data_IF_136622320788
#
_entry.id   IF_136622320788
#
_cell.length_a   1.000
_cell.length_b   1.000
_cell.length_c   1.000
_cell.angle_alpha   90.00
_cell.angle_beta   90.00
_cell.angle_gamma   90.00
#
_symmetry.space_group_name_H-M   'P 1'
#
loop_
_entity.id
_entity.type
_entity.pdbx_description
1 polymer ?
#
# COMPACT_ATOMS: atom_id res chain seq x y z
N UNK A 1 4.98 -19.02 -27.31
CA UNK A 1 4.19 -17.85 -27.61
C UNK A 1 3.24 -17.67 -26.95
N UNK A 2 3.32 -16.47 -26.29
CA UNK A 2 2.15 -15.91 -25.28
C UNK A 2 1.58 -14.47 -25.80
N UNK A 3 0.06 -14.70 -25.77
CA UNK A 3 -0.57 -13.93 -26.35
C UNK A 3 -0.47 -12.35 -26.11
N UNK A 4 0.08 -11.63 -26.44
CA UNK A 4 0.10 -9.99 -26.27
C UNK A 4 -1.31 -9.53 -26.90
N UNK A 5 -3.14 -9.88 -26.48
CA UNK A 5 -3.43 -9.69 -27.21
C UNK A 5 -4.96 -8.73 -25.94
N UNK A 6 -4.71 -8.79 -24.61
CA UNK A 6 -5.93 -8.04 -23.71
C UNK A 6 -5.13 -7.61 -22.50
N UNK A 7 -4.07 -7.25 -22.23
CA UNK A 7 -3.18 -6.60 -21.63
C UNK A 7 -3.68 -4.78 -21.32
N UNK A 8 -4.18 -4.42 -23.14
CA UNK A 8 -4.26 -3.02 -23.51
C UNK A 8 -5.86 -2.60 -22.72
N UNK A 9 -6.61 -3.02 -22.50
CA UNK A 9 -8.18 -2.84 -22.48
C UNK A 9 -8.32 -2.04 -20.93
N UNK A 10 -7.71 -2.76 -20.14
CA UNK A 10 -7.38 -2.36 -18.54
C UNK A 10 -7.04 -1.29 -18.05
N UNK A 11 -6.64 -0.67 -18.38
CA UNK A 11 -6.03 0.35 -18.37
C UNK A 11 -6.63 2.17 -18.90
N UNK A 12 -7.65 1.67 -19.20
CA UNK A 12 -8.12 2.68 -20.29
C UNK A 12 -8.85 3.84 -19.54
N UNK A 13 -9.82 3.71 -18.76
CA UNK A 13 -11.28 4.27 -18.12
C UNK A 13 -11.03 4.65 -16.85
N UNK A 14 -10.00 5.35 -16.58
CA UNK A 14 -9.86 5.77 -15.13
C UNK A 14 -10.82 7.10 -14.59
N UNK A 15 -11.62 7.72 -15.52
CA UNK A 15 -12.43 8.27 -15.59
C UNK A 15 -13.97 7.95 -16.18
N UNK A 16 -14.97 7.75 -15.52
CA UNK A 16 -16.20 7.49 -16.16
C UNK A 16 -16.63 8.81 -17.77
N UNK A 17 -17.59 7.95 -18.32
CA UNK A 17 -18.23 9.64 -19.24
C UNK A 17 -18.70 10.52 -18.97
N UNK A 18 -18.46 10.77 -17.12
CA UNK A 18 -18.99 12.14 -16.63
C UNK A 18 -17.77 12.56 -16.24
N UNK A 19 -16.50 12.35 -16.63
CA UNK A 19 -15.51 12.87 -15.88
C UNK A 19 -15.52 12.35 -14.31
N UNK A 20 -15.58 11.34 -13.68
CA UNK A 20 -15.33 10.83 -12.10
C UNK A 20 -14.58 9.97 -12.29
N UNK A 21 -13.67 10.15 -11.27
CA UNK A 21 -12.98 8.63 -11.10
C UNK A 21 -13.40 8.07 -10.53
N UNK A 22 -13.06 6.76 -11.81
CA UNK A 22 -13.31 5.33 -11.60
C UNK A 22 -12.77 4.29 -9.92
N UNK A 23 -13.39 4.45 -8.88
CA UNK A 23 -12.38 3.60 -8.15
C UNK A 23 -12.68 2.03 -8.48
N UNK A 24 -11.19 1.54 -8.02
CA UNK A 24 -10.81 -0.24 -8.72
C UNK A 24 -12.15 -0.98 -8.47
N UNK A 25 -12.17 -2.35 -9.11
CA UNK A 25 -13.08 -3.34 -8.19
C UNK A 25 -12.37 -3.68 -7.43
N UNK A 26 -12.88 -3.41 -5.73
CA UNK A 26 -12.35 -3.52 -4.70
C UNK A 26 -12.05 -5.31 -4.39
N UNK A 27 -13.23 -5.77 -5.02
CA UNK A 27 -13.03 -7.53 -5.23
C UNK A 27 -12.13 -8.28 -6.00
N UNK A 28 -11.76 -7.48 -6.94
CA UNK A 28 -10.72 -8.04 -7.87
C UNK A 28 -9.25 -7.99 -7.38
N UNK A 29 -9.31 -6.61 -6.93
CA UNK A 29 -7.92 -5.85 -6.42
C UNK A 29 -7.51 -6.74 -4.98
N UNK A 30 -8.89 -7.04 -3.90
CA UNK A 30 -8.75 -7.97 -2.50
C UNK A 30 -8.03 -9.21 -3.47
N UNK A 31 -8.50 -9.93 -4.38
CA UNK A 31 -7.97 -11.33 -4.75
C UNK A 31 -6.83 -10.92 -5.10
N UNK A 32 -6.33 -9.93 -6.01
CA UNK A 32 -4.87 -10.05 -6.50
C UNK A 32 -3.49 -9.81 -5.15
N UNK A 33 -4.36 -9.08 -4.46
CA UNK A 33 -3.61 -8.31 -3.18
C UNK A 33 -2.89 -9.95 -2.35
N UNK A 34 -3.69 -10.44 -2.41
CA UNK A 34 -3.71 -11.89 -1.22
C UNK A 34 -3.00 -12.97 -2.17
N UNK A 35 -3.35 -13.15 -3.46
CA UNK A 35 -2.08 -13.71 -4.46
C UNK A 35 -0.68 -13.39 -4.38
N UNK A 36 -0.87 -12.38 -4.67
CA UNK A 36 0.92 -11.55 -4.37
C UNK A 36 0.91 -11.51 -2.79
N UNK A 37 0.94 -11.40 -2.16
CA UNK A 37 1.29 -11.23 -0.54
C UNK A 37 1.03 -12.54 -0.27
N UNK A 38 0.42 -13.80 -0.94
CA UNK A 38 0.46 -14.60 -0.26
C UNK A 38 -0.06 -14.85 1.08
N UNK A 39 -1.03 -14.04 0.92
CA UNK A 39 -2.13 -13.86 2.33
C UNK A 39 -3.33 -15.50 2.59
N UNK A 40 -3.00 -16.08 3.30
CA UNK A 40 -3.77 -17.67 2.89
C UNK A 40 -4.62 -17.06 4.19
N UNK A 41 -5.80 -17.86 4.59
CA UNK A 41 -6.92 -17.86 5.62
C UNK A 41 -6.15 -18.33 6.92
N UNK A 42 -5.27 -19.34 6.91
CA UNK A 42 -4.07 -20.13 7.77
C UNK A 42 -3.33 -18.63 8.66
N UNK A 43 -3.23 -17.52 7.18
CA UNK A 43 -2.10 -16.26 7.92
C UNK A 43 -3.20 -15.64 8.48
N UNK A 44 -4.02 -15.28 7.95
CA UNK A 44 -5.44 -14.55 8.53
C UNK A 44 -5.84 -15.02 9.54
N UNK A 45 -5.98 -16.12 9.78
CA UNK A 45 -6.20 -16.54 11.70
C UNK A 45 -5.48 -16.03 12.33
N UNK A 46 -3.92 -16.59 12.05
CA UNK A 46 -2.71 -16.55 12.64
C UNK A 46 -2.71 -15.02 13.50
N UNK A 47 -2.87 -14.01 12.25
CA UNK A 47 -2.59 -12.48 12.97
C UNK A 47 -3.82 -12.32 14.19
N UNK A 48 -4.81 -13.04 13.52
CA UNK A 48 -5.78 -12.18 14.57
C UNK A 48 -5.59 -13.43 15.87
N UNK A 49 -5.24 -14.15 15.85
CA UNK A 49 -4.63 -14.99 17.15
C UNK A 49 -3.61 -14.51 17.97
N UNK A 50 -2.77 -13.98 17.31
CA UNK A 50 -1.55 -13.54 18.20
C UNK A 50 -1.76 -11.90 18.31
N UNK A 51 -3.05 -11.49 18.04
CA UNK A 51 -3.45 -9.96 18.51
C UNK A 51 -3.22 -9.35 19.54
N UNK A 52 -3.84 -10.46 20.46
CA UNK A 52 -3.59 -9.94 22.13
C UNK A 52 -1.90 -10.08 22.36
N UNK A 53 -1.20 -10.65 22.04
CA UNK A 53 0.50 -11.10 22.27
C UNK A 53 1.07 -9.63 21.62
N UNK A 54 1.31 -8.81 20.61
CA UNK A 54 0.84 -7.71 19.82
C UNK A 54 0.46 -6.49 20.20
N UNK A 55 -0.77 -6.80 20.60
CA UNK A 55 -1.24 -5.20 20.33
C UNK A 55 -0.49 -4.38 21.72
N UNK A 56 -0.32 -4.97 22.99
CA UNK A 56 0.43 -3.80 23.34
C UNK A 56 1.79 -3.67 23.15
N UNK A 57 2.13 -3.90 22.61
CA UNK A 57 3.43 -3.10 21.81
C UNK A 57 3.12 -1.88 20.42
N UNK A 58 2.56 -2.30 19.87
CA UNK A 58 2.25 -1.32 18.79
C UNK A 58 2.61 0.49 19.45
N UNK A 59 2.46 0.33 20.08
CA UNK A 59 2.62 1.91 20.22
C UNK A 59 4.52 2.09 20.63
N UNK A 60 4.83 1.18 20.91
CA UNK A 60 6.13 1.14 21.21
C UNK A 60 6.98 1.45 19.52
N UNK A 61 6.07 0.26 18.69
CA UNK A 61 6.73 0.40 17.67
C UNK A 61 6.41 1.77 16.71
N UNK A 62 5.34 2.58 17.20
CA UNK A 62 4.83 3.61 16.58
C UNK A 62 5.88 4.97 17.03
N UNK A 63 6.21 4.76 18.54
CA UNK A 63 7.08 6.05 18.70
C UNK A 63 8.15 5.72 18.35
N UNK A 64 9.20 4.38 18.00
CA UNK A 64 10.35 4.05 17.37
C UNK A 64 10.27 4.47 15.75
N UNK A 65 9.47 4.15 15.14
CA UNK A 65 9.39 4.54 13.74
C UNK A 65 9.05 6.19 13.33
N UNK A 66 8.44 7.23 14.28
CA UNK A 66 7.80 7.91 13.99
C UNK A 66 9.76 9.03 14.79
N UNK A 67 10.16 8.52 15.92
CA UNK A 67 11.63 8.59 15.97
C UNK A 67 12.45 8.83 14.59
N UNK A 68 12.51 7.46 14.31
CA UNK A 68 13.78 7.40 12.99
C UNK A 68 12.97 8.30 11.75
N UNK A 69 11.65 8.44 11.60
CA UNK A 69 11.46 9.26 10.67
C UNK A 69 11.57 10.39 11.01
N UNK A 70 11.29 11.10 11.96
CA UNK A 70 12.00 12.69 12.52
C UNK A 70 13.70 12.99 12.39
N UNK A 71 14.37 11.61 12.04
CA UNK A 71 15.63 11.68 11.97
C UNK A 71 15.87 12.01 10.00
N UNK A 72 14.71 11.40 9.58
CA UNK A 72 15.42 12.12 7.89
C UNK A 72 15.08 13.39 8.00
N UNK A 73 15.78 14.05 7.12
CA UNK A 73 15.49 15.58 6.93
C UNK A 73 13.82 15.70 5.68
N UNK A 74 14.11 14.87 4.71
CA UNK A 74 12.84 14.92 3.54
C UNK A 74 11.77 14.18 4.23
N UNK A 75 11.45 13.66 5.10
CA UNK A 75 10.17 13.92 5.94
C UNK A 75 9.69 14.86 6.80
N UNK A 76 10.37 15.24 6.84
CA UNK A 76 9.93 16.75 8.15
C UNK A 76 9.17 17.44 7.48
N UNK A 77 8.87 17.76 6.14
CA UNK A 77 7.69 18.86 5.41
C UNK A 77 6.45 18.04 5.68
N UNK A 78 6.39 16.48 6.22
CA UNK A 78 4.94 15.73 6.09
C UNK A 78 4.52 15.81 7.48
N UNK A 79 5.81 15.54 8.27
CA UNK A 79 6.06 15.53 10.24
C UNK A 79 5.25 16.67 11.02
N UNK A 80 6.27 17.96 10.51
CA UNK A 80 5.86 19.19 11.04
C UNK A 80 4.58 19.72 11.24
N UNK A 81 4.38 19.53 13.34
CA UNK A 81 3.09 20.14 13.78
C UNK A 81 1.85 18.99 13.58
N UNK A 82 2.51 17.83 13.13
CA UNK A 82 1.32 16.71 12.80
C UNK A 82 1.48 15.25 13.72
N UNK A 83 2.68 15.27 13.83
CA UNK A 83 3.43 13.61 14.40
C UNK A 83 2.52 13.31 15.69
N UNK A 84 1.66 14.06 16.52
CA UNK A 84 1.15 13.45 17.50
C UNK A 84 -0.47 13.16 16.73
N UNK A 85 -0.98 13.62 15.87
CA UNK A 85 -2.24 12.75 14.81
C UNK A 85 -1.88 11.89 14.19
N UNK A 86 -0.70 11.97 13.36
CA UNK A 86 -0.06 11.22 12.70
C UNK A 86 -0.04 9.51 13.12
N UNK A 87 0.72 9.71 14.72
CA UNK A 87 0.96 8.24 15.43
C UNK A 87 -0.49 7.66 15.95
N UNK A 88 -1.50 8.73 15.93
CA UNK A 88 -2.60 8.02 16.77
C UNK A 88 -3.40 7.23 15.21
N UNK A 89 -3.42 7.80 14.23
CA UNK A 89 -3.80 7.01 13.12
C UNK A 89 -3.04 6.10 12.89
N UNK A 90 -1.86 6.02 12.65
CA UNK A 90 -1.00 5.44 12.60
C UNK A 90 -1.13 3.84 13.28
N UNK A 91 -1.14 3.87 14.37
CA UNK A 91 -1.53 3.19 15.69
C UNK A 91 -2.87 1.99 15.27
N UNK A 92 -3.65 3.36 15.38
CA UNK A 92 -5.31 2.82 14.59
C UNK A 92 -5.00 1.72 13.31
N UNK A 93 -4.23 2.41 12.52
CA UNK A 93 -3.75 1.19 11.27
C UNK A 93 -3.28 -0.19 11.74
N UNK A 94 -2.28 -0.03 12.49
CA UNK A 94 -1.25 -1.34 13.07
C UNK A 94 -2.15 -1.80 13.72
N UNK A 95 -3.32 -1.08 14.37
CA UNK A 95 -4.29 -2.21 14.77
C UNK A 95 -5.31 -3.48 14.02
N UNK A 96 -5.54 -2.60 13.15
CA UNK A 96 -6.22 -3.11 12.12
C UNK A 96 -5.70 -4.63 11.20
N UNK A 97 -4.22 -4.44 11.10
CA UNK A 97 -3.38 -5.46 10.82
C UNK A 97 -3.39 -6.98 11.59
N UNK A 98 -3.81 -7.13 12.48
CA UNK A 98 -4.14 -7.59 13.35
C UNK A 98 -5.75 -8.34 13.88
N UNK A 99 -6.55 -7.29 13.22
CA UNK A 99 -8.27 -7.75 13.57
C UNK A 99 -8.60 -8.24 12.37
N UNK A 100 -8.90 -8.02 11.10
CA UNK A 100 -9.63 -9.14 10.00
C UNK A 100 -10.63 -8.41 10.17
N UNK A 101 -11.58 -8.69 9.13
CA UNK A 101 -11.43 -9.25 8.30
C UNK A 101 -10.72 -8.69 6.86
N UNK A 102 -9.72 -9.64 6.41
CA UNK A 102 -9.37 -8.58 5.31
C UNK A 102 -9.75 -9.12 3.78
N UNK A 103 -11.26 -8.40 3.78
CA UNK A 103 -12.26 -8.14 2.62
C UNK A 103 -11.96 -7.48 1.90
N UNK A 104 -12.97 -6.85 0.80
CA UNK A 104 -13.26 -5.90 -0.04
C UNK A 104 -13.43 -4.13 1.05
N UNK A 105 -14.02 -4.28 2.28
CA UNK A 105 -13.73 -3.34 2.73
C UNK A 105 -12.74 -2.81 4.04
N UNK A 106 -11.49 -3.90 3.74
CA UNK A 106 -10.27 -3.67 4.09
C UNK A 106 -9.50 -3.21 3.24
N UNK A 107 -9.42 -3.54 1.91
CA UNK A 107 -8.80 -3.34 0.32
C UNK A 107 -9.14 -1.95 0.71
N UNK A 108 -10.38 -1.28 0.60
CA UNK A 108 -10.67 0.19 0.39
C UNK A 108 -10.06 0.69 1.13
N UNK A 109 -10.47 0.55 2.99
CA UNK A 109 -9.59 1.31 3.83
C UNK A 109 -8.11 1.30 3.29
N UNK A 110 -7.29 0.23 2.96
CA UNK A 110 -6.15 0.36 2.61
C UNK A 110 -5.53 1.12 1.54
N UNK A 111 -6.30 1.17 -0.06
CA UNK A 111 -6.53 2.10 -1.06
C UNK A 111 -6.79 3.94 -0.71
N UNK A 112 -7.47 3.72 0.71
CA UNK A 112 -7.80 5.34 0.20
C UNK A 112 -6.84 5.85 1.45
N UNK A 113 -6.10 4.78 2.57
CA UNK A 113 -4.98 5.29 3.04
C UNK A 113 -3.49 5.75 1.90
N UNK A 114 -3.51 5.08 0.87
CA UNK A 114 -2.98 5.07 0.10
C UNK A 114 -2.70 7.12 -0.84
N UNK A 115 -4.63 6.74 -1.00
CA UNK A 115 -4.76 8.25 -1.81
C UNK A 115 -4.68 9.28 -0.65
N UNK A 116 -4.58 9.00 0.94
CA UNK A 116 -3.99 10.54 1.48
C UNK A 116 -2.83 10.42 1.33
N UNK A 117 -1.88 9.49 1.39
CA UNK A 117 -0.18 9.58 0.99
C UNK A 117 -0.11 10.56 -0.49
N UNK A 118 -0.93 10.14 -1.40
CA UNK A 118 -0.95 10.98 -2.43
C UNK A 118 -1.25 12.16 -2.39
N UNK A 119 -2.26 12.55 -2.19
CA UNK A 119 -2.77 14.25 -1.52
C UNK A 119 -1.55 14.85 -0.69
N UNK A 120 -1.37 14.18 0.31
CA UNK A 120 0.03 14.80 0.52
C UNK A 120 1.10 15.20 -0.63
N UNK A 121 0.90 14.48 -1.31
CA UNK A 121 2.40 14.23 -2.36
C UNK A 121 3.85 13.35 -1.54
N UNK A 122 3.30 12.37 -0.54
CA UNK A 122 4.47 11.60 0.08
C UNK A 122 5.01 10.74 -1.04
N UNK A 123 6.26 10.94 -1.54
CA UNK A 123 6.83 10.05 -2.05
C UNK A 123 6.56 8.41 -1.89
N UNK A 124 6.57 7.69 -3.04
CA UNK A 124 6.01 6.55 -2.92
C UNK A 124 6.88 5.55 -2.09
N UNK A 125 8.32 5.86 -2.28
CA UNK A 125 9.18 5.26 -1.45
C UNK A 125 9.23 5.06 -0.18
N UNK A 126 8.49 6.46 0.52
CA UNK A 126 8.54 6.50 1.65
C UNK A 126 7.39 5.36 2.52
N UNK A 127 6.56 5.15 1.76
CA UNK A 127 5.56 3.89 2.08
C UNK A 127 6.23 3.08 1.96
N UNK A 128 7.37 2.28 0.66
CA UNK A 128 7.95 0.80 0.94
C UNK A 128 8.91 0.89 2.70
N UNK A 129 9.53 2.31 2.16
CA UNK A 129 10.71 2.68 3.71
C UNK A 129 9.83 2.60 5.40
N UNK A 130 8.77 2.84 5.24
CA UNK A 130 7.79 3.11 6.40
C UNK A 130 7.41 1.69 6.52
N UNK A 131 6.61 0.77 5.82
CA UNK A 131 6.57 -0.57 5.76
C UNK A 131 7.41 -1.18 6.24
N UNK A 132 8.85 -1.50 5.67
CA UNK A 132 10.27 -1.62 5.74
C UNK A 132 10.91 -1.84 7.51
N UNK A 133 10.38 -0.32 8.12
CA UNK A 133 10.94 0.01 9.52
C UNK A 133 9.81 -0.49 10.34
N UNK A 134 8.41 -0.98 10.29
CA UNK A 134 7.35 -1.18 10.81
C UNK A 134 8.03 -2.66 10.98
N UNK A 135 7.79 -3.43 9.56
CA UNK A 135 8.30 -5.20 9.90
C UNK A 135 9.55 -5.60 10.59
N UNK A 136 10.32 -4.27 10.35
CA UNK A 136 11.83 -4.92 11.38
C UNK A 136 11.40 -4.83 12.74
N UNK A 137 10.59 -3.81 13.39
CA UNK A 137 10.33 -3.71 14.84
C UNK A 137 9.25 -4.72 14.98
N UNK A 138 8.25 -5.12 14.45
CA UNK A 138 7.43 -6.37 14.61
C UNK A 138 8.35 -7.48 14.62
N UNK A 139 9.13 -7.68 14.08
CA UNK A 139 10.12 -9.12 14.06
C UNK A 139 10.95 -9.09 15.21
N UNK A 140 11.11 -8.10 15.46
CA UNK A 140 12.24 -7.90 16.94
C UNK A 140 11.27 -8.52 17.87
N UNK A 141 9.88 -7.81 18.27
CA UNK A 141 8.75 -8.44 18.86
C UNK A 141 8.91 -9.84 18.76
N UNK A 142 8.40 -10.22 17.95
CA UNK A 142 8.02 -11.67 17.31
C UNK A 142 9.30 -12.72 17.97
N UNK A 143 10.28 -12.34 17.65
CA UNK A 143 11.62 -13.15 18.12
C UNK A 143 11.34 -13.09 19.49
N UNK A 144 11.03 -11.88 20.61
CA UNK A 144 10.90 -11.77 21.69
C UNK A 144 10.31 -13.01 22.87
N UNK A 145 8.80 -12.87 21.91
CA UNK A 145 7.66 -13.23 22.31
C UNK A 145 7.59 -14.73 22.24
N UNK A 146 7.86 -14.95 20.86
CA UNK A 146 8.10 -17.04 20.61
C UNK A 146 9.27 -17.20 20.56
N UNK A 147 10.03 -16.74 21.44
CA UNK A 147 11.48 -17.24 21.03
C UNK A 147 11.73 -18.55 21.40
N UNK A 148 10.58 -19.47 22.69
CA UNK A 148 11.00 -20.72 22.88
C UNK A 148 10.38 -21.81 21.54
N UNK A 149 9.36 -21.45 20.40
CA UNK A 149 9.00 -21.75 19.23
C UNK A 149 9.18 -21.50 17.96
N UNK A 150 10.51 -21.77 17.23
CA UNK A 150 11.18 -21.53 16.42
C UNK A 150 10.25 -21.59 15.12
N UNK A 151 9.30 -22.59 15.30
CA UNK A 151 8.09 -23.03 14.05
C UNK A 151 6.91 -21.55 14.26
N UNK A 152 6.40 -21.67 15.29
CA UNK A 152 5.46 -20.63 15.22
C UNK A 152 6.14 -19.13 14.90
N UNK A 153 7.21 -18.76 15.38
CA UNK A 153 7.88 -17.49 15.02
C UNK A 153 7.92 -17.51 13.88
N UNK A 154 8.68 -18.35 12.65
CA UNK A 154 8.69 -18.50 11.37
C UNK A 154 7.39 -18.41 11.13
N UNK A 155 5.87 -18.76 11.43
CA UNK A 155 4.74 -18.84 10.82
C UNK A 155 4.29 -17.27 10.59
N UNK A 156 4.39 -16.88 12.54
CA UNK A 156 4.24 -15.27 12.33
C UNK A 156 4.61 -14.40 11.29
N UNK A 157 6.09 -14.32 11.49
CA UNK A 157 6.95 -13.51 10.92
C UNK A 157 6.48 -13.35 9.19
N UNK A 158 6.09 -14.59 8.46
CA UNK A 158 5.31 -15.21 7.36
C UNK A 158 4.17 -14.53 7.43
N UNK A 159 3.48 -14.50 8.37
CA UNK A 159 2.08 -13.97 8.41
C UNK A 159 2.08 -11.98 8.00
N UNK A 160 2.67 -11.94 8.89
CA UNK A 160 2.85 -10.50 9.15
C UNK A 160 3.72 -9.62 7.76
N UNK A 161 4.36 -10.71 7.48
CA UNK A 161 5.08 -9.75 6.08
C UNK A 161 4.07 -9.75 4.93
N UNK A 162 3.27 -11.23 5.17
CA UNK A 162 2.22 -11.29 3.93
C UNK A 162 0.91 -10.18 4.07
N UNK A 163 0.70 -9.24 5.41
CA UNK A 163 -0.32 -8.49 5.73
C UNK A 163 0.13 -7.17 5.08
N UNK A 164 1.20 -7.16 5.47
CA UNK A 164 2.19 -5.90 4.91
C UNK A 164 2.58 -5.99 3.66
N UNK A 165 2.84 -6.85 3.06
CA UNK A 165 2.94 -6.96 1.43
C UNK A 165 1.34 -6.80 0.85
N UNK A 166 0.73 -7.02 0.53
CA UNK A 166 -0.99 -6.63 0.99
C UNK A 166 -1.28 -5.42 1.04
N UNK A 167 -0.80 -5.25 2.11
CA UNK A 167 -0.93 -3.19 2.26
C UNK A 167 -0.52 -2.22 1.28
N UNK A 168 0.58 -2.56 1.48
CA UNK A 168 1.76 -1.81 0.65
C UNK A 168 1.34 -2.26 -0.62
N UNK A 169 0.65 -3.10 -1.10
CA UNK A 169 0.17 -3.33 -2.94
C UNK A 169 -0.86 -2.36 -2.80
N UNK A 170 -2.01 -2.47 -2.02
CA UNK A 170 -3.17 -1.70 -2.29
C UNK A 170 -3.14 -0.32 -2.47
N UNK A 171 -2.25 -0.06 -1.14
CA UNK A 171 -1.96 1.43 -1.31
C UNK A 171 -1.37 1.89 -2.42
N UNK A 172 -0.07 0.97 -2.79
CA UNK A 172 0.57 1.78 -4.33
C UNK A 172 -0.59 1.79 -5.23
N UNK A 173 -1.14 1.02 -5.75
CA UNK A 173 -2.43 0.77 -6.32
C UNK A 173 -3.14 2.94 -6.62
N UNK A 174 -3.18 3.76 -5.32
CA UNK A 174 -3.80 4.77 -5.56
C UNK A 174 -2.68 5.70 -6.55
N UNK A 175 -1.47 5.54 -5.75
CA UNK A 175 -0.61 6.54 -6.66
C UNK A 175 -0.44 5.92 -8.00
N UNK A 176 -1.09 5.10 -8.74
CA UNK A 176 -0.83 4.35 -10.32
C UNK A 176 -2.36 5.14 -10.43
N UNK A 177 -2.94 5.13 -9.85
CA UNK A 177 -4.53 5.94 -10.06
C UNK A 177 -4.47 7.44 -10.69
N UNK A 178 -3.79 8.21 -9.14
CA UNK A 178 -3.24 9.63 -9.78
C UNK A 178 -2.51 10.00 -10.79
N UNK A 179 -1.33 9.33 -11.12
CA UNK A 179 -0.22 9.05 -12.00
C UNK A 179 -1.10 9.24 -13.60
N UNK A 180 -2.32 8.33 -13.22
CA UNK A 180 -3.35 8.00 -14.61
C UNK A 180 -4.14 9.77 -14.74
N UNK A 181 -4.59 9.73 -13.49
CA UNK A 181 -5.77 10.74 -13.32
C UNK A 181 -4.90 12.38 -14.27
N UNK A 182 -3.73 12.85 -13.76
CA UNK A 182 -3.24 14.08 -13.56
C UNK A 182 -2.76 13.77 -15.33
N UNK A 183 -2.67 12.97 -15.55
CA UNK A 183 -2.42 12.58 -17.41
C UNK A 183 -3.77 12.86 -18.29
N UNK A 184 -5.13 12.34 -17.70
CA UNK A 184 -5.59 12.77 -18.30
C UNK A 184 -6.59 13.93 -18.38
N UNK A 185 -6.33 14.71 -16.80
CA UNK A 185 -6.28 16.33 -17.01
C UNK A 185 -5.47 16.73 -18.29
N UNK A 186 -4.42 16.31 -17.88
CA UNK A 186 -3.04 17.02 -18.95
C UNK A 186 -3.90 17.07 -20.51
N UNK A 187 -4.20 15.89 -20.59
CA UNK A 187 -4.95 15.14 -21.95
C UNK A 187 -6.20 16.30 -22.20
N UNK A 188 -6.84 16.49 -21.50
CA UNK A 188 -8.21 17.34 -21.00
C UNK A 188 -7.86 18.59 -21.63
N UNK A 189 -7.00 19.27 -21.19
CA UNK A 189 -6.64 20.78 -21.08
C UNK A 189 -6.01 21.10 -22.30
N UNK A 190 -5.04 20.12 -22.66
CA UNK A 190 -4.08 19.98 -24.14
C UNK A 190 -5.25 20.09 -25.38
N UNK A 191 -6.69 19.04 -25.03
CA UNK A 191 -7.14 18.61 -26.45
C UNK A 191 -6.58 17.70 -27.16
N UNK A 192 -6.36 17.07 -26.52
CA UNK A 192 -4.80 15.66 -26.91
C UNK A 192 -5.47 14.38 -26.69
N UNK A 193 -6.26 13.39 -27.72
CA UNK A 193 -7.04 12.13 -27.45
C UNK A 193 -5.57 10.93 -26.72
N UNK A 194 -6.27 10.13 -25.36
CA UNK A 194 -5.35 9.66 -25.81
C UNK A 194 -4.42 8.66 -26.07
N UNK A 195 -4.96 7.80 -27.09
CA UNK A 195 -4.57 7.05 -28.45
C UNK A 195 -3.08 8.44 -29.00
N UNK A 196 -3.37 9.44 -28.99
CA UNK A 196 -2.58 10.15 -29.80
C UNK A 196 -1.72 10.17 -28.61
N UNK A 197 -1.19 10.51 -27.84
CA UNK A 197 -0.30 10.51 -26.63
C UNK A 197 0.28 9.35 -26.90
N UNK A 198 -0.42 8.03 -26.43
CA UNK A 198 0.32 6.93 -26.61
C UNK A 198 1.24 6.71 -28.04
N UNK A 199 0.39 6.81 -29.33
CA UNK A 199 1.21 7.00 -30.34
C UNK A 199 2.77 7.74 -30.45
N UNK A 200 2.69 9.16 -30.12
CA UNK A 200 3.86 9.71 -29.97
C UNK A 200 4.40 9.25 -29.14
N UNK A 201 4.29 9.13 -27.32
CA UNK A 201 4.94 7.80 -26.69
C UNK A 201 5.75 7.15 -27.06
N UNK A 202 5.33 6.18 -27.96
CA UNK A 202 6.02 4.79 -28.08
C UNK A 202 6.86 5.20 -29.28
N UNK A 203 6.32 6.08 -30.15
CA UNK A 203 7.45 6.82 -31.56
C UNK A 203 8.66 7.27 -31.14
N UNK A 204 8.19 8.32 -29.76
CA UNK A 204 9.73 9.12 -29.27
C UNK A 204 10.43 7.73 -28.59
N UNK A 205 10.16 7.08 -27.53
CA UNK A 205 11.11 5.61 -27.18
C UNK A 205 11.62 4.72 -28.51
N UNK A 206 10.89 4.37 -29.55
CA UNK A 206 11.56 3.63 -30.70
C UNK A 206 12.43 4.68 -31.05
N UNK A 207 12.78 5.84 -31.33
CA UNK A 207 13.44 6.54 -31.51
C UNK A 207 14.96 6.96 -31.61
N UNK A 208 14.90 6.93 -29.50
CA UNK A 208 15.69 7.16 -28.64
C UNK A 208 16.35 5.81 -28.36
N UNK A 209 16.01 4.49 -28.65
CA UNK A 209 16.53 3.20 -28.08
C UNK A 209 17.35 2.57 -29.11
#
# INVERSE_FOLDING_TARGET
>A
MIAHGEQSQENSDMIDKNGNIVKPDFAQLTQYAKIFSSLSPDKENLLQDIKKDIAPLLAEVTEHFYEILGSIPEANPFLEGRVDALKQTHLEWMYSLFTGPYDESYTEAMYNVGEVHVKVNLPVEFMSGGITLICNELYRFVFEIFANDTQKTGKVVAAINSIMGFSLFVMQKSYHASVGEELDKFLLITGMSRPLFEKLASTFRATNA
#
